data_IF_983212637449
#
_entry.id   IF_983212637449
#
_cell.length_a   1.000
_cell.length_b   1.000
_cell.length_c   1.000
_cell.angle_alpha   90.00
_cell.angle_beta   90.00
_cell.angle_gamma   90.00
#
_symmetry.space_group_name_H-M   'P 1'
#
loop_
_entity.id
_entity.type
_entity.pdbx_description
1 polymer ?
#
# COMPACT_ATOMS: atom_id res chain seq x y z
N UNK A 1 27.60 6.18 14.67
CA UNK A 1 26.69 4.66 14.03
C UNK A 1 25.76 4.33 15.25
N UNK A 2 25.64 3.68 16.51
CA UNK A 2 24.97 3.07 17.01
C UNK A 2 23.97 4.01 17.84
N UNK A 3 24.39 5.50 18.04
CA UNK A 3 23.52 6.53 18.67
C UNK A 3 22.92 6.95 17.89
N UNK A 4 22.83 6.85 16.36
CA UNK A 4 22.05 7.39 15.28
C UNK A 4 21.28 6.08 15.02
N UNK A 5 21.34 5.09 15.11
CA UNK A 5 20.33 3.46 15.11
C UNK A 5 19.69 4.17 15.96
N UNK A 6 19.89 4.38 17.31
CA UNK A 6 18.32 4.15 18.27
C UNK A 6 17.72 5.46 17.93
N UNK A 7 18.27 6.32 17.90
CA UNK A 7 17.60 7.84 17.43
C UNK A 7 16.22 7.69 16.13
N UNK A 8 16.87 6.99 14.92
CA UNK A 8 16.15 6.35 13.85
C UNK A 8 14.89 5.52 14.27
N UNK A 9 15.42 4.88 15.20
CA UNK A 9 14.61 3.26 15.78
C UNK A 9 13.33 4.14 16.37
N UNK A 10 13.74 5.55 17.39
CA UNK A 10 12.65 6.09 18.21
C UNK A 10 11.81 6.86 17.84
N UNK A 11 12.25 7.68 16.50
CA UNK A 11 11.70 8.62 15.71
C UNK A 11 10.75 6.84 14.60
N UNK A 12 11.16 6.38 14.56
CA UNK A 12 10.34 5.47 13.66
C UNK A 12 8.81 5.17 14.48
N UNK A 13 9.24 4.87 15.67
CA UNK A 13 8.29 4.12 17.05
C UNK A 13 7.54 5.45 16.73
N UNK A 14 8.06 6.26 16.79
CA UNK A 14 7.13 7.94 17.41
C UNK A 14 6.23 8.07 16.17
N UNK A 15 6.71 7.50 14.96
CA UNK A 15 5.91 8.15 13.88
C UNK A 15 4.74 6.98 13.54
N UNK A 16 5.57 5.73 14.00
CA UNK A 16 4.35 4.46 13.86
C UNK A 16 3.44 4.91 14.77
N UNK A 17 3.20 5.22 16.13
CA UNK A 17 2.35 5.48 17.38
C UNK A 17 1.63 6.32 16.81
N UNK A 18 1.79 7.96 16.14
CA UNK A 18 1.32 8.87 15.79
C UNK A 18 0.26 8.42 14.63
N UNK A 19 1.11 7.64 14.15
CA UNK A 19 -0.05 6.86 12.39
C UNK A 19 -0.81 6.01 13.15
N UNK A 20 -0.95 5.03 13.94
CA UNK A 20 -1.81 4.17 14.54
C UNK A 20 -2.70 4.78 14.87
N UNK A 21 -2.30 5.94 16.75
CA UNK A 21 -3.57 6.63 17.03
C UNK A 21 -4.38 7.45 16.08
N UNK A 22 -3.29 7.99 15.16
CA UNK A 22 -4.46 9.15 14.27
C UNK A 22 -5.54 8.22 13.14
N UNK A 23 -5.06 6.77 12.44
CA UNK A 23 -6.38 5.67 12.25
C UNK A 23 -7.15 5.29 13.11
N UNK A 24 -6.66 4.75 14.12
CA UNK A 24 -7.74 4.30 15.33
C UNK A 24 -9.00 5.48 14.89
N UNK A 25 -8.36 6.89 15.50
CA UNK A 25 -9.31 7.91 15.70
C UNK A 25 -10.40 7.97 14.48
N UNK A 26 -9.49 7.51 13.37
CA UNK A 26 -10.55 8.08 11.92
C UNK A 26 -11.47 6.92 11.92
N UNK A 27 -11.29 6.04 12.66
CA UNK A 27 -12.45 4.46 12.24
C UNK A 27 -12.85 4.28 13.24
N UNK A 28 -12.72 4.68 14.39
CA UNK A 28 -13.09 4.37 15.83
C UNK A 28 -14.29 5.66 16.56
N UNK A 29 -13.72 6.73 16.51
CA UNK A 29 -14.41 8.19 16.80
C UNK A 29 -14.46 9.23 15.54
N UNK A 30 -15.37 8.66 14.37
CA UNK A 30 -15.10 9.14 12.87
C UNK A 30 -14.67 10.85 13.06
N UNK A 31 -12.88 11.14 12.63
CA UNK A 31 -13.21 12.30 12.51
C UNK A 31 -14.24 12.82 11.24
N UNK A 32 -14.72 14.11 11.42
CA UNK A 32 -15.55 14.73 10.80
C UNK A 32 -16.86 13.89 10.23
N UNK A 33 -17.24 12.97 11.06
CA UNK A 33 -18.08 12.07 11.39
C UNK A 33 -18.17 11.57 9.85
N UNK A 34 -17.61 10.95 9.74
CA UNK A 34 -16.88 9.75 8.28
C UNK A 34 -16.00 9.16 8.77
N UNK A 35 -15.77 7.90 8.16
CA UNK A 35 -14.89 6.86 8.05
C UNK A 35 -14.09 7.03 6.70
N UNK A 36 -12.74 6.83 7.35
CA UNK A 36 -11.96 6.71 5.64
C UNK A 36 -12.46 5.85 4.21
N UNK A 37 -13.28 5.09 4.97
CA UNK A 37 -13.73 3.80 3.42
C UNK A 37 -15.66 4.97 2.59
N UNK A 38 -16.34 5.31 4.05
CA UNK A 38 -17.54 6.33 3.46
C UNK A 38 -17.00 7.42 3.00
N UNK A 39 -15.53 8.09 3.58
CA UNK A 39 -15.49 9.23 2.43
C UNK A 39 -14.84 8.63 0.79
N UNK A 40 -14.37 7.51 0.92
CA UNK A 40 -13.87 6.63 -0.52
C UNK A 40 -15.27 6.88 -1.81
N UNK A 41 -16.68 6.40 -0.94
CA UNK A 41 -17.27 6.17 -1.43
C UNK A 41 -18.58 7.33 -2.09
N UNK A 42 -18.24 8.84 -1.46
CA UNK A 42 -18.38 9.68 -2.09
C UNK A 42 -17.99 10.34 -3.24
N UNK A 43 -16.97 10.22 -3.21
CA UNK A 43 -16.11 10.06 -5.28
C UNK A 43 -16.33 9.20 -6.02
N UNK A 44 -17.93 9.20 -6.14
CA UNK A 44 -18.34 7.63 -7.18
C UNK A 44 -17.22 7.49 -8.45
N UNK A 45 -16.32 6.20 -8.46
CA UNK A 45 -16.55 5.97 -9.82
C UNK A 45 -15.75 4.59 -9.67
N UNK A 46 -15.61 3.96 -11.14
CA UNK A 46 -15.84 2.34 -11.24
C UNK A 46 -14.12 1.89 -10.56
N UNK A 47 -13.82 2.55 -10.23
CA UNK A 47 -12.14 1.94 -9.37
C UNK A 47 -12.02 1.47 -7.74
N UNK A 48 -12.99 2.32 -7.40
CA UNK A 48 -13.37 1.96 -5.81
C UNK A 48 -13.77 0.64 -5.24
N UNK A 49 -12.71 0.31 -4.43
CA UNK A 49 -13.45 -1.36 -4.27
C UNK A 49 -14.52 -1.22 -3.15
N UNK A 50 -14.78 -2.61 -2.95
CA UNK A 50 -15.74 -2.56 -1.69
C UNK A 50 -15.54 -2.06 -0.11
N UNK A 51 -16.18 -1.84 0.21
CA UNK A 51 -15.52 -1.36 2.10
C UNK A 51 -14.68 -2.08 2.76
N UNK A 52 -15.06 -3.13 2.34
CA UNK A 52 -13.94 -4.77 3.39
C UNK A 52 -12.53 -4.56 2.92
N UNK A 53 -12.45 -3.97 1.60
CA UNK A 53 -10.60 -4.09 0.92
C UNK A 53 -9.68 -3.22 1.71
N UNK A 54 -10.89 -2.29 2.63
CA UNK A 54 -10.21 -1.67 3.48
C UNK A 54 -9.52 -1.79 4.83
N UNK A 55 -9.80 -3.36 4.91
CA UNK A 55 -9.18 -3.78 6.23
C UNK A 55 -7.43 -4.60 6.26
N UNK A 56 -7.27 -4.21 4.91
CA UNK A 56 -5.68 -4.51 4.92
C UNK A 56 -4.86 -3.64 5.47
N UNK A 57 -5.56 -2.27 5.54
CA UNK A 57 -5.06 -1.45 7.07
C UNK A 57 -4.43 -2.38 8.01
N UNK A 58 -5.29 -2.78 8.86
CA UNK A 58 -5.04 -3.59 10.17
C UNK A 58 -3.91 -4.65 9.94
N UNK A 59 -3.67 -5.47 8.65
CA UNK A 59 -2.52 -6.29 8.61
C UNK A 59 -1.45 -5.17 8.17
N UNK A 60 -1.51 -4.10 7.39
CA UNK A 60 -0.44 -3.30 7.30
C UNK A 60 -0.07 -3.01 9.05
N UNK A 61 -0.82 -2.70 9.56
CA UNK A 61 -0.62 -1.65 11.03
C UNK A 61 0.68 -3.06 12.26
N UNK A 62 -0.17 -4.38 12.02
CA UNK A 62 0.60 -5.41 12.56
C UNK A 62 1.70 -5.83 11.88
N UNK A 63 1.85 -5.39 10.59
CA UNK A 63 3.29 -6.14 10.18
C UNK A 63 4.18 -5.20 10.71
N UNK A 64 3.85 -3.57 10.16
CA UNK A 64 4.73 -2.62 10.52
C UNK A 64 4.83 -2.61 12.55
N UNK A 65 3.68 -2.73 13.52
CA UNK A 65 4.41 -3.28 14.54
C UNK A 65 5.23 -4.39 14.95
N UNK A 66 5.48 -5.15 14.17
CA UNK A 66 6.37 -5.92 13.93
C UNK A 66 7.48 -5.98 13.65
N UNK A 67 8.06 -4.87 12.29
CA UNK A 67 9.25 -4.35 12.19
C UNK A 67 9.35 -3.20 13.31
N UNK A 68 8.43 -2.50 13.85
CA UNK A 68 8.82 -1.45 15.15
C UNK A 68 9.62 -2.39 16.40
N UNK A 69 9.23 -3.18 16.63
CA UNK A 69 9.68 -4.62 17.28
C UNK A 69 10.74 -5.21 17.18
N UNK A 70 11.29 -5.16 16.09
CA UNK A 70 12.56 -5.83 15.78
C UNK A 70 13.84 -5.02 15.76
N UNK A 71 13.36 -3.43 15.12
CA UNK A 71 14.63 -2.63 14.73
C UNK A 71 14.79 -2.02 16.13
N UNK A 72 13.22 -2.00 16.88
CA UNK A 72 14.37 -1.51 18.28
C UNK A 72 15.16 -2.67 19.22
N UNK A 73 14.75 -4.21 19.06
CA UNK A 73 15.01 -4.80 19.67
C UNK A 73 16.59 -4.81 19.09
N UNK A 74 17.17 -4.79 18.03
CA UNK A 74 18.45 -4.86 17.56
C UNK A 74 19.15 -3.58 17.53
N UNK A 75 18.48 -2.56 17.86
CA UNK A 75 18.83 -1.20 18.29
C UNK A 75 19.64 -1.32 19.51
N UNK A 76 18.93 -1.61 20.07
CA UNK A 76 19.58 -2.26 21.59
C UNK A 76 20.23 -2.98 22.26
N UNK A 77 20.31 -4.16 21.64
CA UNK A 77 21.05 -5.37 21.30
C UNK A 77 22.85 -5.44 20.80
N UNK A 78 23.04 -3.75 20.32
CA UNK A 78 24.33 -3.81 20.01
C UNK A 78 24.79 -4.73 18.28
N UNK A 79 23.64 -5.61 17.97
CA UNK A 79 24.35 -6.00 16.91
C UNK A 79 24.72 -5.59 15.85
N UNK A 80 26.03 -5.01 15.35
CA UNK A 80 26.02 -4.19 14.21
C UNK A 80 26.02 -4.63 12.96
N UNK A 81 26.26 -5.89 13.24
CA UNK A 81 25.75 -6.03 11.39
C UNK A 81 24.43 -6.61 10.90
N UNK A 82 23.63 -6.29 11.91
CA UNK A 82 22.17 -6.45 11.76
C UNK A 82 21.44 -5.09 11.81
N UNK A 83 21.59 -3.92 11.99
CA UNK A 83 21.57 -2.58 12.17
C UNK A 83 21.59 -2.09 10.51
N UNK A 84 22.28 -2.74 9.73
CA UNK A 84 22.48 -2.06 8.41
C UNK A 84 20.97 -1.30 7.47
N UNK A 85 19.96 -2.30 7.74
CA UNK A 85 19.06 -2.01 7.48
C UNK A 85 17.97 -0.46 7.83
N UNK A 86 18.47 0.18 9.27
CA UNK A 86 17.97 1.43 9.77
C UNK A 86 18.65 2.73 9.10
N UNK A 87 19.95 2.47 8.54
CA UNK A 87 20.53 2.96 7.93
C UNK A 87 19.68 3.60 6.64
N UNK A 88 19.66 2.21 5.86
CA UNK A 88 19.00 2.01 4.39
C UNK A 88 17.83 2.77 4.49
N UNK A 89 17.07 2.61 5.40
CA UNK A 89 15.36 2.80 5.79
C UNK A 89 15.98 4.64 5.65
N UNK A 90 16.92 4.88 6.58
CA UNK A 90 16.69 6.03 7.39
C UNK A 90 15.45 7.08 7.73
N UNK A 91 15.17 8.31 7.76
CA UNK A 91 14.05 9.36 7.78
C UNK A 91 13.26 8.57 7.34
N UNK A 92 13.32 8.07 6.13
CA UNK A 92 12.30 7.81 4.78
C UNK A 92 10.75 7.08 5.43
N UNK A 93 10.78 5.90 6.91
CA UNK A 93 9.45 5.77 7.40
C UNK A 93 9.17 6.51 8.33
N UNK A 94 9.65 7.59 9.19
CA UNK A 94 9.11 8.77 9.82
C UNK A 94 8.55 9.47 9.13
N UNK A 95 9.13 10.44 8.01
CA UNK A 95 8.40 10.82 7.30
C UNK A 95 7.24 10.54 6.18
N UNK A 96 7.12 8.99 6.15
CA UNK A 96 6.12 8.74 5.44
C UNK A 96 5.07 8.69 6.62
N UNK A 97 5.13 8.08 7.73
CA UNK A 97 4.07 8.30 8.84
C UNK A 97 3.64 9.35 9.05
N UNK A 98 4.33 10.97 9.08
CA UNK A 98 3.65 12.18 9.22
C UNK A 98 2.66 12.65 8.05
N UNK A 99 3.59 12.39 6.92
CA UNK A 99 2.01 12.27 6.00
C UNK A 99 1.57 11.61 5.80
N UNK A 100 1.17 10.27 6.29
CA UNK A 100 -0.07 9.42 6.38
C UNK A 100 -1.05 10.41 7.43
N UNK A 101 -0.30 10.82 8.60
CA UNK A 101 -1.03 11.56 9.91
C UNK A 101 -1.62 12.80 8.85
N UNK A 102 -1.07 13.16 8.28
CA UNK A 102 -1.41 14.99 7.11
C UNK A 102 -2.57 14.18 6.48
N UNK A 103 -1.96 12.72 5.32
CA UNK A 103 -3.30 12.26 4.82
C UNK A 103 -4.80 11.90 5.55
N UNK A 104 -4.71 11.38 6.39
CA UNK A 104 -5.69 11.33 7.18
C UNK A 104 -6.93 12.69 7.66
N UNK A 105 -5.76 13.41 7.65
CA UNK A 105 -6.37 14.71 7.94
C UNK A 105 -7.26 15.62 7.06
N UNK A 106 -6.35 15.44 5.93
CA UNK A 106 -7.27 16.19 4.47
C UNK A 106 -7.43 15.36 3.68
N UNK A 107 -7.91 14.06 3.95
CA UNK A 107 -8.91 13.24 3.63
C UNK A 107 -10.25 13.22 4.40
N UNK A 108 -10.29 13.50 5.65
CA UNK A 108 -11.53 13.41 6.21
C UNK A 108 -12.11 14.90 6.33
N UNK A 109 -10.93 16.03 5.94
CA UNK A 109 -11.50 17.38 5.57
C UNK A 109 -11.61 17.92 4.15
N UNK A 110 -12.04 16.72 3.87
CA UNK A 110 -12.64 16.84 1.89
C UNK A 110 -11.38 17.63 1.24
N UNK A 111 -10.37 18.01 1.72
CA UNK A 111 -8.96 18.67 0.99
C UNK A 111 -8.45 17.24 0.28
N UNK A 112 -8.98 16.84 -1.05
CA UNK A 112 -8.56 16.15 -2.11
C UNK A 112 -7.82 15.97 -2.82
N UNK A 113 -7.69 17.31 -2.86
CA UNK A 113 -5.98 17.98 -4.07
C UNK A 113 -4.55 17.61 -2.80
N UNK A 114 -4.38 18.09 -1.36
CA UNK A 114 -3.37 17.81 -0.19
C UNK A 114 -3.73 16.57 0.00
N UNK A 115 -4.19 15.96 0.37
CA UNK A 115 -4.84 14.64 0.57
C UNK A 115 -4.06 13.41 -1.21
N UNK A 116 -3.69 13.65 -2.03
CA UNK A 116 -2.96 13.46 -3.47
C UNK A 116 -1.43 13.67 -3.13
N UNK A 117 -1.75 15.04 -2.90
CA UNK A 117 0.25 15.43 -2.41
C UNK A 117 0.77 14.84 -1.12
N UNK A 118 -0.06 14.56 -0.16
CA UNK A 118 0.67 13.84 1.18
C UNK A 118 0.46 12.40 0.74
N UNK A 119 -0.28 11.55 -0.50
CA UNK A 119 -0.47 10.09 -1.01
C UNK A 119 1.18 9.70 -1.40
N UNK A 120 1.12 11.22 -2.56
CA UNK A 120 2.25 10.85 -3.01
C UNK A 120 3.37 10.60 -2.26
N UNK A 121 4.09 11.71 -1.39
CA UNK A 121 4.89 11.80 -0.46
C UNK A 121 4.55 10.41 0.24
N UNK A 122 4.04 9.49 0.57
CA UNK A 122 4.05 8.13 1.13
C UNK A 122 4.30 7.39 0.12
N UNK A 123 4.10 7.53 -1.18
CA UNK A 123 3.96 6.49 -2.10
C UNK A 123 5.73 6.78 -2.29
N UNK A 124 6.50 7.53 -2.91
CA UNK A 124 7.82 8.33 -2.96
C UNK A 124 8.75 8.03 -1.58
N UNK A 125 8.24 8.03 -0.47
CA UNK A 125 8.96 7.01 0.49
C UNK A 125 9.45 5.75 0.88
N UNK A 126 8.26 5.28 0.86
CA UNK A 126 8.08 3.78 0.44
C UNK A 126 8.90 3.22 -0.90
N UNK A 127 8.59 4.11 -2.08
CA UNK A 127 9.44 3.67 -2.81
C UNK A 127 11.22 3.49 -2.65
N UNK A 128 11.44 4.44 -2.16
CA UNK A 128 12.79 5.11 -1.97
C UNK A 128 13.42 3.97 -1.01
N UNK A 129 12.28 3.37 0.18
CA UNK A 129 12.67 2.04 1.05
C UNK A 129 12.72 0.92 0.33
N UNK A 130 11.97 0.65 -0.28
CA UNK A 130 11.61 -0.33 -1.05
C UNK A 130 12.97 -0.63 -1.75
N UNK A 131 13.51 0.42 -2.91
CA UNK A 131 14.38 0.44 -3.72
C UNK A 131 15.76 0.12 -3.00
N UNK A 132 15.97 0.74 -1.87
CA UNK A 132 17.47 1.19 -1.10
C UNK A 132 17.50 -0.35 -0.53
N UNK A 133 16.64 -1.01 0.07
CA UNK A 133 16.53 -2.54 0.88
C UNK A 133 16.67 -3.48 -0.55
N UNK A 134 16.72 -3.17 -1.87
CA UNK A 134 16.80 -3.81 -2.94
C UNK A 134 15.79 -4.90 -2.58
N UNK A 135 14.41 -4.81 -2.32
CA UNK A 135 13.63 -5.97 -1.77
C UNK A 135 13.56 -6.61 -3.25
N UNK A 136 13.41 -7.71 -2.82
CA UNK A 136 13.18 -9.15 -3.65
C UNK A 136 13.81 -9.59 -5.28
N UNK A 137 15.48 -8.83 -4.67
CA UNK A 137 16.88 -8.80 -5.27
C UNK A 137 18.00 -9.07 -4.58
N UNK A 138 18.10 -8.65 -3.18
CA UNK A 138 18.74 -8.62 -2.17
C UNK A 138 18.82 -10.19 -1.99
N UNK A 139 19.71 -10.83 -1.29
CA UNK A 139 20.00 -11.70 0.04
C UNK A 139 20.03 -11.23 0.99
N UNK A 140 18.60 -11.77 1.35
CA UNK A 140 18.01 -11.57 3.15
C UNK A 140 17.89 -12.31 3.92
N UNK A 141 18.83 -12.21 5.16
CA UNK A 141 17.80 -13.26 6.25
C UNK A 141 16.81 -13.25 6.15
N UNK A 142 16.43 -14.66 6.88
CA UNK A 142 15.34 -14.82 7.28
C UNK A 142 14.19 -14.01 8.09
N UNK A 143 15.09 -13.08 9.18
CA UNK A 143 14.30 -12.22 10.08
C UNK A 143 14.26 -11.05 9.44
N UNK A 144 14.84 -10.66 8.11
CA UNK A 144 15.34 -9.25 7.26
C UNK A 144 14.01 -9.63 6.22
N UNK A 145 13.78 -10.34 5.98
CA UNK A 145 12.92 -11.01 4.68
C UNK A 145 11.30 -10.82 5.37
N UNK A 146 10.84 -11.35 6.84
CA UNK A 146 9.68 -11.62 7.13
C UNK A 146 9.27 -10.03 7.80
N UNK A 147 10.43 -10.03 8.51
CA UNK A 147 10.26 -8.67 9.69
C UNK A 147 10.55 -7.39 8.92
N UNK A 148 11.48 -7.19 7.93
CA UNK A 148 11.61 -6.00 7.23
C UNK A 148 10.93 -5.76 5.99
N UNK A 149 11.55 -6.72 5.03
CA UNK A 149 10.85 -6.97 3.75
C UNK A 149 9.55 -7.07 3.78
N UNK A 150 8.51 -8.15 4.39
CA UNK A 150 7.23 -8.07 3.92
C UNK A 150 6.62 -7.10 4.44
N UNK A 151 6.73 -6.29 5.57
CA UNK A 151 5.82 -5.42 5.80
C UNK A 151 5.90 -4.35 4.96
N UNK A 152 7.02 -3.92 4.23
CA UNK A 152 7.33 -2.38 3.17
C UNK A 152 6.70 -3.35 2.03
N UNK A 153 7.03 -4.08 1.47
CA UNK A 153 6.06 -4.75 0.61
C UNK A 153 4.66 -4.60 0.22
N UNK A 154 4.30 -5.31 2.15
CA UNK A 154 2.90 -5.65 1.88
C UNK A 154 2.21 -3.87 2.06
N UNK A 155 3.04 -2.55 2.36
CA UNK A 155 2.67 -1.18 2.67
C UNK A 155 2.70 -0.51 1.52
N UNK A 156 3.74 -0.90 0.55
CA UNK A 156 3.82 -0.18 -0.73
C UNK A 156 2.56 -0.63 -1.48
N UNK A 157 2.53 -1.88 -2.10
CA UNK A 157 1.55 -2.81 -2.49
C UNK A 157 0.14 -2.06 -2.42
N UNK A 158 -0.44 -1.59 -1.45
CA UNK A 158 -1.58 -0.97 -0.92
C UNK A 158 -1.45 0.42 -1.38
N UNK A 159 0.04 1.00 -1.05
CA UNK A 159 -0.12 2.51 -1.31
C UNK A 159 -0.14 2.99 -2.75
N UNK A 160 0.27 2.09 -3.83
CA UNK A 160 -0.16 2.00 -4.99
C UNK A 160 -1.01 2.04 -5.56
N UNK A 161 -2.14 0.90 -4.91
CA UNK A 161 -3.47 0.84 -5.24
C UNK A 161 -4.12 2.14 -4.49
N UNK A 162 -3.73 2.45 -3.21
CA UNK A 162 -5.02 3.92 -2.64
C UNK A 162 -4.32 5.39 -3.21
N UNK A 163 -2.93 5.48 -4.55
CA UNK A 163 -2.78 6.54 -5.14
C UNK A 163 -3.54 6.53 -6.48
N UNK A 164 -4.13 5.67 -6.84
CA UNK A 164 -4.39 5.42 -8.08
C UNK A 164 -6.20 5.47 -7.22
N UNK A 165 -6.84 5.04 -6.44
CA UNK A 165 -7.68 5.61 -5.79
C UNK A 165 -7.98 7.16 -5.71
N UNK A 166 -6.72 7.74 -5.22
CA UNK A 166 -7.17 9.01 -4.63
C UNK A 166 -6.70 9.81 -5.74
N UNK A 167 -5.85 9.48 -6.53
CA UNK A 167 -6.09 10.07 -8.41
C UNK A 167 -7.57 10.41 -8.37
N UNK A 168 -8.21 9.01 -8.82
CA UNK A 168 -9.39 8.82 -9.41
C UNK A 168 -10.95 9.59 -8.55
N UNK A 169 -10.82 9.95 -6.98
CA UNK A 169 -11.27 10.87 -6.45
C UNK A 169 -10.85 12.31 -6.87
N UNK A 170 -9.86 12.72 -6.81
CA UNK A 170 -9.42 13.43 -7.64
C UNK A 170 -9.92 14.41 -8.69
N UNK A 171 -10.39 14.00 -9.38
CA UNK A 171 -10.52 13.63 -11.00
C UNK A 171 -12.16 13.83 -10.65
N UNK A 172 -12.94 13.13 -9.98
CA UNK A 172 -14.18 13.34 -9.80
C UNK A 172 -14.66 14.57 -9.08
N UNK A 173 -13.96 14.80 -7.93
CA UNK A 173 -14.01 16.14 -7.02
C UNK A 173 -14.15 17.25 -8.04
N UNK A 174 -12.73 17.62 -9.29
CA UNK A 174 -12.17 18.88 -9.89
C UNK A 174 -14.05 18.63 -11.19
N UNK A 175 -14.53 17.77 -11.17
CA UNK A 175 -15.41 17.25 -12.19
C UNK A 175 -14.91 17.37 -14.00
N UNK A 176 -13.67 16.56 -13.81
CA UNK A 176 -12.82 16.36 -15.17
C UNK A 176 -14.06 15.55 -15.81
N UNK A 177 -13.69 16.60 -17.14
CA UNK A 177 -14.78 16.17 -18.42
C UNK A 177 -13.85 15.02 -19.23
N UNK A 178 -12.88 13.85 -18.97
CA UNK A 178 -12.72 12.65 -19.29
C UNK A 178 -12.14 12.56 -20.85
N UNK A 179 -11.04 13.90 -21.21
CA UNK A 179 -11.53 14.20 -22.96
C UNK A 179 -12.59 13.56 -23.23
N UNK A 180 -13.81 13.46 -23.37
CA UNK A 180 -14.65 12.88 -24.05
C UNK A 180 -14.95 11.71 -23.81
N UNK A 181 -14.36 10.78 -23.33
CA UNK A 181 -14.14 9.34 -22.87
C UNK A 181 -14.89 8.75 -21.70
N UNK A 182 -15.19 7.70 -21.88
CA UNK A 182 -16.78 7.01 -20.33
C UNK A 182 -16.27 6.47 -19.46
N UNK A 183 -16.79 7.10 -18.19
CA UNK A 183 -16.16 6.77 -17.26
C UNK A 183 -15.43 5.26 -17.04
N UNK A 184 -15.81 4.34 -18.09
CA UNK A 184 -15.32 2.77 -18.30
C UNK A 184 -14.30 2.72 -18.65
N UNK A 185 -13.74 3.89 -20.05
CA UNK A 185 -12.77 3.78 -20.24
C UNK A 185 -11.57 3.66 -19.62
N UNK A 186 -11.71 4.97 -18.46
CA UNK A 186 -10.64 5.56 -17.67
C UNK A 186 -10.33 3.95 -16.71
N UNK A 187 -11.43 3.49 -15.90
CA UNK A 187 -11.84 2.79 -14.97
C UNK A 187 -10.74 1.42 -15.55
N UNK A 188 -11.05 0.76 -16.38
CA UNK A 188 -10.50 -0.40 -17.25
C UNK A 188 -8.93 0.53 -17.29
N UNK A 189 -8.82 1.37 -18.07
CA UNK A 189 -7.23 1.81 -17.50
C UNK A 189 -6.09 2.17 -16.85
N UNK A 190 -6.85 2.61 -15.69
CA UNK A 190 -5.96 2.31 -14.39
C UNK A 190 -6.27 1.16 -13.43
N UNK A 191 -7.21 0.49 -13.82
CA UNK A 191 -6.98 -1.25 -13.20
C UNK A 191 -5.84 -1.52 -14.50
N UNK A 192 -6.03 -1.75 -15.37
CA UNK A 192 -4.64 -2.14 -16.54
C UNK A 192 -3.43 -1.93 -16.15
N UNK A 193 -3.25 -0.24 -15.62
CA UNK A 193 -1.71 -0.01 -15.23
C UNK A 193 -1.92 -0.68 -14.06
N UNK A 194 -2.29 -0.64 -12.89
CA UNK A 194 -1.98 -1.38 -11.67
C UNK A 194 -2.05 -2.77 -11.92
N UNK A 195 -2.32 -3.39 -12.69
CA UNK A 195 -2.29 -4.98 -13.13
C UNK A 195 -0.25 -4.63 -13.60
N UNK A 196 -0.32 -4.08 -14.63
CA UNK A 196 0.82 -3.92 -15.27
C UNK A 196 2.27 -3.72 -14.65
N UNK A 197 1.78 -2.56 -13.28
CA UNK A 197 3.07 -2.56 -12.00
C UNK A 197 2.98 -3.60 -11.14
N UNK A 198 1.91 -4.31 -10.90
CA UNK A 198 2.06 -5.74 -10.08
C UNK A 198 2.66 -7.08 -10.99
N UNK A 199 2.59 -6.89 -11.94
CA UNK A 199 3.29 -7.94 -13.26
C UNK A 199 4.83 -7.35 -13.24
N UNK A 200 4.81 -6.32 -13.61
CA UNK A 200 6.39 -5.79 -13.36
C UNK A 200 7.19 -6.39 -12.53
N UNK A 201 6.97 -5.62 -11.20
CA UNK A 201 7.31 -5.84 -9.69
C UNK A 201 7.21 -7.65 -9.54
N UNK A 202 6.17 -8.34 -10.08
CA UNK A 202 6.66 -10.23 -9.97
C UNK A 202 7.51 -10.57 -10.56
N UNK A 203 7.76 -9.82 -12.01
CA UNK A 203 9.08 -10.79 -12.72
C UNK A 203 10.43 -9.96 -12.86
N UNK A 204 10.22 -8.76 -12.09
CA UNK A 204 11.60 -8.07 -12.35
C UNK A 204 11.67 -8.05 -10.97
N UNK A 205 11.24 -8.31 -9.57
CA UNK A 205 11.83 -8.16 -8.38
C UNK A 205 11.34 -9.35 -7.58
N UNK A 206 10.64 -10.43 -7.57
CA UNK A 206 9.56 -11.76 -7.16
C UNK A 206 9.35 -11.61 -6.34
N UNK A 207 8.59 -10.75 -5.91
CA UNK A 207 7.52 -10.45 -4.76
C UNK A 207 6.61 -10.05 -4.64
N UNK A 208 6.35 -11.39 -4.34
CA UNK A 208 4.76 -12.15 -3.93
C UNK A 208 3.75 -11.07 -3.23
N UNK A 209 4.56 -10.95 -2.57
CA UNK A 209 3.90 -10.00 -1.23
C UNK A 209 3.24 -8.66 -1.77
N UNK A 210 3.65 -7.73 -2.24
CA UNK A 210 3.47 -6.70 -3.17
C UNK A 210 1.84 -6.79 -3.91
N UNK A 211 2.27 -7.75 -4.96
CA UNK A 211 1.49 -8.96 -5.61
C UNK A 211 -0.42 -9.10 -5.12
N UNK A 212 0.30 -10.26 -4.18
CA UNK A 212 -1.16 -10.18 -3.39
C UNK A 212 -2.17 -9.17 -2.76
N UNK A 213 -1.38 -7.83 -2.75
CA UNK A 213 -1.94 -7.01 -2.02
C UNK A 213 -2.70 -6.54 -3.55
N UNK A 214 -1.91 -6.63 -4.46
CA UNK A 214 -2.98 -5.66 -5.70
C UNK A 214 -4.17 -7.29 -5.87
N UNK A 215 -3.72 -8.72 -6.04
CA UNK A 215 -4.91 -9.03 -6.03
C UNK A 215 -5.99 -8.85 -5.29
N UNK A 216 -5.96 -8.89 -3.76
CA UNK A 216 -6.69 -8.75 -2.72
C UNK A 216 -7.32 -7.00 -3.12
N UNK A 217 -6.72 -5.85 -3.97
CA UNK A 217 -7.62 -4.54 -4.38
C UNK A 217 -8.07 -4.77 -5.51
N UNK A 218 -8.05 -5.63 -6.04
CA UNK A 218 -9.28 -6.28 -7.91
C UNK A 218 -9.75 -7.10 -6.66
N UNK A 219 -9.82 -7.86 -6.13
CA UNK A 219 -10.75 -8.76 -5.25
C UNK A 219 -11.88 -7.82 -5.01
N UNK A 220 -11.29 -6.99 -3.96
CA UNK A 220 -12.55 -5.71 -3.59
C UNK A 220 -12.98 -4.71 -4.58
N UNK A 221 -12.70 -5.14 -5.88
CA UNK A 221 -13.22 -3.88 -7.16
C UNK A 221 -14.58 -4.92 -7.75
N UNK A 222 -13.56 -6.18 -7.78
CA UNK A 222 -14.68 -7.51 -8.49
C UNK A 222 -16.10 -7.39 -7.67
N UNK A 223 -16.05 -7.26 -6.40
CA UNK A 223 -17.03 -7.54 -4.80
C UNK A 223 -17.95 -6.05 -5.53
N UNK A 224 -17.57 -5.32 -5.11
CA UNK A 224 -18.34 -3.88 -5.43
C UNK A 224 -18.96 -4.35 -6.73
N UNK A 225 -18.46 -4.40 -7.94
CA UNK A 225 -18.86 -4.91 -9.21
C UNK A 225 -20.03 -5.83 -9.23
N UNK A 226 -20.00 -6.69 -8.50
CA UNK A 226 -20.91 -8.11 -8.40
C UNK A 226 -21.97 -7.64 -7.40
N UNK A 227 -22.23 -6.71 -6.56
CA UNK A 227 -22.78 -6.51 -5.09
C UNK A 227 -23.82 -6.36 -5.93
N UNK A 228 -25.71 -7.02 -5.02
CA UNK A 228 -26.59 -6.23 -5.56
C UNK A 228 -27.04 -4.69 -5.59
N UNK A 229 -26.27 -4.01 -5.17
CA UNK A 229 -26.72 -2.74 -5.25
C UNK A 229 -25.12 -2.13 -6.03
N UNK A 230 -24.57 -3.15 -6.28
CA UNK A 230 -23.57 -1.92 -7.25
C UNK A 230 -24.46 -2.06 -8.53
N UNK A 231 -22.94 -1.24 -9.01
CA UNK A 231 -23.54 -0.64 -10.39
C UNK A 231 -22.40 -1.47 -11.73
N UNK A 232 -23.47 -2.94 -12.08
CA UNK A 232 -22.02 -3.65 -12.65
C UNK A 232 -21.83 -3.07 -13.98
N UNK A 233 -20.40 -2.99 -14.38
CA UNK A 233 -19.84 -2.40 -15.58
C UNK A 233 -19.22 -4.04 -16.26
N UNK A 234 -19.47 -3.96 -16.89
CA UNK A 234 -19.30 -6.06 -17.78
C UNK A 234 -17.55 -5.61 -18.19
N UNK A 235 -16.88 -4.83 -18.85
CA UNK A 235 -15.32 -3.95 -18.91
C UNK A 235 -14.78 -4.09 -17.78
N UNK A 236 -15.35 -3.93 -16.48
CA UNK A 236 -14.03 -3.65 -15.37
C UNK A 236 -14.39 -5.27 -14.44
N UNK A 237 -15.64 -5.44 -14.69
CA UNK A 237 -15.39 -7.01 -14.49
C UNK A 237 -14.61 -7.53 -15.33
N UNK A 238 -15.14 -7.95 -16.33
CA UNK A 238 -13.54 -8.66 -17.65
C UNK A 238 -12.37 -8.35 -17.00
N UNK A 239 -11.88 -7.13 -16.73
CA UNK A 239 -10.91 -6.20 -16.62
C UNK A 239 -9.94 -6.72 -15.73
N UNK A 240 -10.78 -6.95 -14.51
CA UNK A 240 -10.35 -7.44 -13.36
C UNK A 240 -10.46 -8.63 -12.83
N UNK A 241 -10.98 -9.21 -13.50
CA UNK A 241 -10.93 -10.95 -13.56
C UNK A 241 -9.39 -11.39 -14.22
N UNK A 242 -9.27 -10.45 -15.29
CA UNK A 242 -8.34 -11.34 -16.13
C UNK A 242 -7.14 -10.43 -15.56
N UNK A 243 -6.73 -9.39 -14.36
CA UNK A 243 -6.05 -8.83 -13.97
C UNK A 243 -6.15 -9.71 -12.41
N UNK A 244 -6.55 -10.67 -11.92
CA UNK A 244 -6.65 -11.85 -10.93
C UNK A 244 -6.07 -12.92 -11.46
N UNK A 245 -6.14 -13.24 -12.63
CA UNK A 245 -5.86 -14.88 -12.63
C UNK A 245 -4.23 -14.46 -13.45
N UNK A 246 -4.36 -13.47 -14.28
CA UNK A 246 -2.92 -13.13 -14.69
C UNK A 246 -1.78 -12.64 -13.49
N UNK A 247 -2.00 -12.07 -12.25
CA UNK A 247 -1.03 -12.13 -10.91
C UNK A 247 -0.95 -13.43 -10.31
N UNK A 248 -2.45 -13.94 -9.99
CA UNK A 248 -2.52 -15.23 -9.17
C UNK A 248 -1.57 -16.49 -9.67
N UNK A 249 -1.65 -16.38 -11.36
CA UNK A 249 -0.75 -17.18 -12.23
C UNK A 249 0.43 -17.60 -11.86
N UNK A 250 1.07 -15.71 -12.39
CA UNK A 250 2.32 -15.36 -12.03
C UNK A 250 2.83 -15.71 -10.58
N UNK A 251 2.25 -15.61 -9.34
CA UNK A 251 2.60 -15.62 -8.46
C UNK A 251 2.89 -17.02 -8.05
N UNK A 252 1.79 -18.38 -8.41
CA UNK A 252 1.93 -19.74 -8.71
C UNK A 252 3.48 -20.08 -9.61
N UNK A 253 3.67 -19.58 -10.45
CA UNK A 253 5.04 -19.97 -10.90
C UNK A 253 5.79 -19.43 -10.39
N UNK A 254 6.02 -18.34 -9.90
CA UNK A 254 7.11 -17.78 -8.78
C UNK A 254 7.11 -18.64 -7.68
N UNK A 255 6.33 -19.11 -6.97
CA UNK A 255 6.28 -20.29 -6.07
C UNK A 255 6.87 -21.43 -6.41
N UNK A 256 6.68 -22.20 -7.46
CA UNK A 256 6.84 -23.02 -7.73
C UNK A 256 8.43 -23.32 -8.82
N UNK A 257 8.86 -22.24 -9.25
CA UNK A 257 10.25 -22.15 -9.24
C UNK A 257 10.82 -22.32 -8.39
N UNK A 258 10.78 -21.19 -7.52
CA UNK A 258 11.51 -21.28 -5.64
C UNK A 258 11.91 -22.64 -5.52
N UNK A 259 10.91 -23.82 -5.36
CA UNK A 259 10.66 -24.81 -5.09
C UNK A 259 12.04 -25.99 -5.98
N UNK A 260 12.16 -25.77 -7.52
CA UNK A 260 13.15 -26.77 -8.27
C UNK A 260 14.17 -26.35 -7.83
N UNK A 261 14.82 -25.13 -7.62
CA UNK A 261 16.11 -24.43 -7.43
C UNK A 261 16.65 -25.12 -5.63
N UNK A 262 15.67 -25.22 -4.87
CA UNK A 262 16.11 -25.54 -3.58
C UNK A 262 16.36 -26.92 -3.37
N UNK A 263 16.33 -27.87 -4.15
CA UNK A 263 16.57 -29.35 -4.29
C UNK A 263 17.97 -29.35 -5.59
#
# INVERSE_FOLDING_TARGET
MRRHNLFLSILNLLGFLGTIIINILANALPINNKTTGALSDQYPNLFVPAGLTFSIWGLIYILLAIFIIYQLRIAIRKDTQQTSFLEIIGPYFFISSIANIGWIFAWHYEMVSLSLILMLLILGCLIAIYVRLNIGKAAATKSEKYLVHLPFSVYLGWITIATIANVTALLVDLSWGKFGLGEQFWAVAVIAVGIAIALSILFTRKDIFYCLVVDWALLGILIKRLAIDGVPDNNVIIITIVGLVLISAGIIIQVKRKRVYQH
#
